data_IF_237389435541
#
_entry.id   IF_237389435541
#
_cell.length_a   1.000
_cell.length_b   1.000
_cell.length_c   1.000
_cell.angle_alpha   90.00
_cell.angle_beta   90.00
_cell.angle_gamma   90.00
#
_symmetry.space_group_name_H-M   'P 1'
#
loop_
_entity.id
_entity.type
_entity.pdbx_description
1 polymer ?
#
# COMPACT_ATOMS: atom_id res chain seq x y z
N UNK A 1 -15.96 -2.89 1.42
CA UNK A 1 -14.62 -2.86 1.53
C UNK A 1 -13.85 -3.37 0.40
N UNK A 2 -13.85 -4.72 -0.08
CA UNK A 2 -13.18 -5.79 -0.50
C UNK A 2 -13.41 -5.13 -2.55
N UNK A 3 -14.99 -4.94 -2.62
CA UNK A 3 -15.61 -4.68 -3.61
C UNK A 3 -15.51 -3.57 -4.28
N UNK A 4 -14.76 -2.49 -3.32
CA UNK A 4 -14.47 -1.17 -3.55
C UNK A 4 -13.16 -0.89 -4.23
N UNK A 5 -12.39 -1.89 -3.30
CA UNK A 5 -10.65 -1.96 -3.58
C UNK A 5 -10.64 -2.98 -5.11
N UNK A 6 -11.85 -4.01 -5.31
CA UNK A 6 -11.60 -4.33 -6.87
C UNK A 6 -11.99 -3.41 -7.87
N UNK A 7 -12.88 -2.51 -7.44
CA UNK A 7 -13.13 -0.99 -8.30
C UNK A 7 -12.18 -0.43 -8.41
N UNK A 8 -11.55 -0.36 -7.35
CA UNK A 8 -10.19 1.13 -7.49
C UNK A 8 -9.12 0.78 -7.96
N UNK A 9 -8.68 -0.42 -8.13
CA UNK A 9 -7.40 -0.92 -8.74
C UNK A 9 -7.33 -1.05 -10.50
N UNK A 10 -8.44 -0.95 -10.67
CA UNK A 10 -8.38 -0.08 -12.18
C UNK A 10 -7.21 -0.78 -13.22
N UNK A 11 -6.90 -2.00 -12.89
CA UNK A 11 -5.06 -2.36 -13.62
C UNK A 11 -5.91 -3.82 -14.32
N UNK A 12 -5.30 -4.02 -15.32
CA UNK A 12 -5.20 -5.36 -15.89
C UNK A 12 -5.34 -6.78 -14.59
N UNK A 13 -4.95 -6.71 -13.85
CA UNK A 13 -5.20 -7.69 -12.75
C UNK A 13 -6.64 -8.11 -12.01
N UNK A 14 -7.04 -9.00 -12.63
CA UNK A 14 -8.30 -9.49 -11.57
C UNK A 14 -7.80 -9.24 -9.70
N UNK A 15 -9.10 -9.02 -9.16
CA UNK A 15 -8.83 -9.06 -7.47
C UNK A 15 -9.25 -10.33 -7.31
N UNK A 16 -8.77 -11.13 -6.50
CA UNK A 16 -9.39 -12.21 -5.71
C UNK A 16 -9.41 -11.84 -4.45
N UNK A 17 -11.00 -11.93 -3.73
CA UNK A 17 -11.27 -11.77 -2.84
C UNK A 17 -10.61 -12.75 -1.57
N UNK A 18 -10.34 -14.10 -1.64
CA UNK A 18 -9.80 -15.10 -0.86
C UNK A 18 -8.18 -14.71 -0.71
N UNK A 19 -7.78 -14.29 -1.67
CA UNK A 19 -6.36 -14.37 -1.64
C UNK A 19 -6.19 -12.79 -1.03
N UNK A 20 -6.88 -11.91 -1.55
CA UNK A 20 -6.34 -10.38 -0.49
C UNK A 20 -6.66 -10.44 0.93
N UNK A 21 -8.27 -11.34 1.73
CA UNK A 21 -8.83 -11.87 2.61
C UNK A 21 -7.10 -12.54 3.20
N UNK A 22 -6.64 -13.40 2.94
CA UNK A 22 -5.79 -14.11 3.29
C UNK A 22 -4.34 -13.30 3.29
N UNK A 23 -4.14 -12.61 2.53
CA UNK A 23 -2.82 -12.00 2.41
C UNK A 23 -2.56 -11.13 3.71
N UNK A 24 -4.10 -9.77 3.94
CA UNK A 24 -4.14 -9.31 5.25
C UNK A 24 -4.43 -9.96 6.32
N UNK A 25 -5.15 -11.19 6.37
CA UNK A 25 -5.09 -11.90 7.66
C UNK A 25 -3.16 -12.03 8.16
N UNK A 26 -2.54 -12.74 6.74
CA UNK A 26 -0.41 -13.10 7.22
C UNK A 26 -0.53 -12.05 7.77
N UNK A 27 -0.86 -10.93 7.53
CA UNK A 27 -0.02 -9.46 7.77
C UNK A 27 -0.20 -8.92 9.03
N UNK A 28 -1.24 -9.31 9.69
CA UNK A 28 -1.87 -9.25 10.84
C UNK A 28 -0.89 -10.20 12.06
N UNK A 29 0.00 -11.10 11.99
CA UNK A 29 0.45 -12.09 12.31
C UNK A 29 1.80 -12.33 12.29
N UNK A 30 2.41 -10.88 11.41
CA UNK A 30 3.90 -10.94 10.94
C UNK A 30 4.37 -9.52 11.70
N UNK A 31 5.93 -9.98 11.94
CA UNK A 31 6.53 -9.04 12.90
C UNK A 31 6.42 -7.65 12.40
N UNK A 32 6.66 -8.21 11.01
CA UNK A 32 7.19 -6.85 9.75
C UNK A 32 5.81 -7.05 8.74
N UNK A 33 4.80 -6.92 9.08
CA UNK A 33 3.35 -6.39 8.59
C UNK A 33 2.81 -5.56 9.18
N UNK A 34 2.10 -4.86 8.64
CA UNK A 34 0.77 -3.92 8.76
C UNK A 34 -0.32 -3.93 7.85
N UNK A 35 -1.22 -3.66 9.12
CA UNK A 35 -2.64 -3.46 8.60
C UNK A 35 -3.47 -2.29 9.47
N UNK A 36 -3.77 -1.10 8.57
CA UNK A 36 -4.10 -0.30 9.70
C UNK A 36 -5.99 0.02 9.09
N UNK A 37 -6.54 -0.15 9.59
CA UNK A 37 -8.46 0.21 8.90
C UNK A 37 -8.50 0.88 9.78
N UNK A 38 -10.26 1.31 9.27
CA UNK A 38 -11.31 2.62 9.30
C UNK A 38 -12.59 1.47 9.16
N UNK A 39 -13.18 2.75 9.39
CA UNK A 39 -14.69 2.42 9.07
C UNK A 39 -14.91 2.10 7.79
N UNK A 40 -14.66 3.01 7.02
CA UNK A 40 -14.52 3.38 5.50
C UNK A 40 -13.34 2.31 4.48
N UNK A 41 -11.95 2.11 5.61
CA UNK A 41 -11.06 1.86 4.22
C UNK A 41 -9.95 0.97 5.26
N UNK A 42 -8.93 1.26 4.60
CA UNK A 42 -7.37 0.19 4.89
C UNK A 42 -6.67 0.99 4.65
N UNK A 43 -5.25 0.70 5.00
CA UNK A 43 -3.73 0.80 4.17
C UNK A 43 -3.42 -0.48 5.31
N UNK A 44 -2.54 -1.50 4.16
CA UNK A 44 -1.86 -2.25 4.33
C UNK A 44 -0.47 -1.93 3.85
N UNK A 45 0.56 -3.02 4.64
CA UNK A 45 1.67 -2.89 3.94
C UNK A 45 2.98 -3.77 5.05
N UNK A 46 4.25 -4.27 3.96
CA UNK A 46 5.60 -5.22 4.89
C UNK A 46 5.94 -4.79 4.78
N UNK A 47 7.44 -4.83 6.03
CA UNK A 47 8.31 -4.45 5.25
C UNK A 47 9.54 -5.35 4.77
N UNK A 48 10.26 -4.97 4.04
CA UNK A 48 11.01 -5.66 2.13
C UNK A 48 12.28 -5.26 2.44
N UNK A 49 13.41 -6.19 1.93
CA UNK A 49 14.50 -5.34 1.14
C UNK A 49 14.64 -5.73 -0.52
N UNK A 50 15.14 -4.71 -0.80
CA UNK A 50 15.63 -4.97 -2.77
C UNK A 50 16.84 -6.23 -2.70
N UNK A 51 16.25 -6.95 -3.86
CA UNK A 51 17.79 -7.17 -4.45
C UNK A 51 19.20 -6.83 -4.31
N UNK A 52 19.16 -5.27 -4.25
CA UNK A 52 20.31 -4.17 -4.44
C UNK A 52 20.94 -4.05 -3.14
N UNK A 53 19.75 -3.71 -2.34
CA UNK A 53 20.19 -3.14 -1.02
C UNK A 53 19.56 -3.84 0.12
N UNK A 54 20.21 -3.98 1.44
CA UNK A 54 19.83 -4.76 2.54
C UNK A 54 18.87 -3.65 3.24
N UNK A 55 19.03 -2.06 2.82
CA UNK A 55 18.29 -1.26 3.52
C UNK A 55 16.72 -1.49 3.59
N UNK A 56 15.96 -1.99 5.02
CA UNK A 56 14.43 -1.31 4.87
C UNK A 56 13.84 -1.05 4.12
N UNK A 57 13.33 -1.68 3.63
CA UNK A 57 11.86 -0.64 2.83
C UNK A 57 10.31 -0.88 2.96
N UNK A 58 10.07 0.08 3.60
CA UNK A 58 8.25 -0.05 3.79
C UNK A 58 7.79 -0.35 2.41
N UNK A 59 7.01 -1.27 2.24
CA UNK A 59 6.07 -1.55 1.21
C UNK A 59 4.63 -1.41 1.30
N UNK A 60 4.02 -0.64 0.50
CA UNK A 60 2.14 -0.52 0.32
C UNK A 60 1.75 -1.99 -0.58
N UNK A 61 0.69 -2.76 -0.17
CA UNK A 61 0.41 -3.54 -0.45
C UNK A 61 -1.06 -3.41 -1.12
N UNK A 62 -1.92 -2.42 -0.15
CA UNK A 62 -2.94 -1.75 -0.83
C UNK A 62 -3.19 -0.65 0.46
N UNK A 63 -4.11 0.34 -0.53
CA UNK A 63 -4.50 1.62 0.19
C UNK A 63 -5.99 1.89 -0.44
N UNK A 64 -7.08 2.30 0.74
CA UNK A 64 -7.97 2.42 -0.11
C UNK A 64 -8.96 2.88 1.28
N UNK A 65 -9.56 4.35 0.79
CA UNK A 65 -10.64 4.28 2.16
C UNK A 65 -12.12 5.26 1.09
N UNK A 66 -12.79 5.45 2.12
CA UNK A 66 -14.43 5.96 1.24
C UNK A 66 -14.73 6.74 2.42
N UNK A 67 -13.97 6.80 3.67
CA UNK A 67 -14.71 7.17 4.72
C UNK A 67 -13.56 8.81 5.06
N UNK A 68 -12.92 9.27 3.80
CA UNK A 68 -12.41 10.40 4.44
C UNK A 68 -10.97 10.04 5.05
N UNK A 69 -11.03 8.45 5.79
CA UNK A 69 -9.89 8.22 6.50
C UNK A 69 -8.39 8.33 5.92
N UNK A 70 -8.41 8.56 4.96
CA UNK A 70 -6.73 8.17 3.66
C UNK A 70 -6.16 8.66 4.23
N UNK A 71 -5.46 10.03 4.25
CA UNK A 71 -4.55 10.69 4.44
C UNK A 71 -4.30 10.35 6.07
N UNK A 72 -5.51 10.04 7.34
CA UNK A 72 -4.80 9.61 9.01
C UNK A 72 -4.45 8.06 8.41
N UNK A 73 -4.55 7.19 7.67
CA UNK A 73 -4.72 6.05 7.28
C UNK A 73 -2.62 5.84 6.79
N UNK A 74 -2.70 7.31 5.49
CA UNK A 74 -1.49 7.28 5.40
C UNK A 74 -0.28 7.72 5.98
N UNK A 75 -0.83 8.61 7.14
CA UNK A 75 -0.23 8.87 8.36
C UNK A 75 0.51 8.02 9.14
N UNK A 76 -0.66 7.39 9.19
CA UNK A 76 -0.25 5.63 10.44
C UNK A 76 0.51 5.03 9.75
N UNK A 77 0.88 4.87 8.57
CA UNK A 77 1.70 3.99 7.54
C UNK A 77 3.06 4.10 7.97
N UNK A 78 3.11 6.21 7.37
CA UNK A 78 4.05 6.59 7.34
C UNK A 78 4.85 6.75 8.50
N UNK A 79 4.41 6.75 9.80
CA UNK A 79 4.44 6.37 11.04
C UNK A 79 5.57 5.27 11.64
N UNK A 80 4.71 4.30 11.34
CA UNK A 80 5.30 2.81 11.24
C UNK A 80 6.35 2.29 10.67
N UNK A 81 6.26 2.92 9.25
CA UNK A 81 7.75 2.52 8.82
C UNK A 81 8.70 3.43 9.54
N UNK A 82 8.91 4.50 9.98
CA UNK A 82 9.74 5.38 10.54
C UNK A 82 10.06 4.44 11.62
N UNK A 83 8.97 4.33 12.28
CA UNK A 83 8.92 3.93 13.62
C UNK A 83 10.06 2.21 13.46
N UNK A 84 9.82 1.38 12.40
CA UNK A 84 10.51 0.29 11.99
C UNK A 84 11.90 0.36 11.11
N UNK A 85 12.19 1.93 11.13
CA UNK A 85 13.43 1.94 10.83
C UNK A 85 13.70 2.39 9.22
N UNK A 86 12.79 2.17 8.84
CA UNK A 86 12.18 2.25 6.80
C UNK A 86 13.13 2.95 6.55
N UNK A 87 14.18 2.93 5.43
CA UNK A 87 14.92 4.12 4.59
C UNK A 87 14.09 4.41 3.55
N UNK A 88 12.93 4.38 3.35
CA UNK A 88 12.21 4.49 2.14
C UNK A 88 10.74 3.74 2.41
N UNK A 89 10.08 4.45 1.76
CA UNK A 89 8.51 4.09 1.33
C UNK A 89 8.06 3.99 0.23
N UNK A 90 7.77 2.77 -0.40
CA UNK A 90 7.16 2.43 -1.88
C UNK A 90 5.64 2.54 -1.34
N UNK A 91 5.18 3.17 -2.71
CA UNK A 91 3.31 3.41 -2.78
C UNK A 91 3.20 3.27 -4.51
N UNK A 92 2.44 2.53 -4.12
CA UNK A 92 1.93 1.94 -5.77
C UNK A 92 0.61 3.22 -6.31
N UNK A 93 0.96 4.13 -7.00
CA UNK A 93 -0.27 4.15 -7.98
C UNK A 93 -0.70 4.46 -9.03
N UNK A 94 -1.71 4.27 -9.83
CA UNK A 94 -2.29 4.26 -11.05
C UNK A 94 -2.77 5.39 -11.20
N UNK A 95 -1.55 6.80 -10.89
CA UNK A 95 -2.09 8.34 -11.46
C UNK A 95 -3.41 8.62 -10.78
N UNK A 96 -3.65 9.99 -10.88
CA UNK A 96 -5.23 10.39 -10.22
C UNK A 96 -4.81 10.98 -8.97
N UNK A 97 -6.31 10.71 -8.40
CA UNK A 97 -6.02 11.83 -6.95
C UNK A 97 -5.16 11.07 -5.76
N UNK A 98 -4.81 9.67 -5.84
CA UNK A 98 -3.19 9.17 -5.20
C UNK A 98 -2.58 9.48 -5.18
N UNK A 99 -1.75 9.69 -6.88
CA UNK A 99 -0.28 10.08 -7.01
C UNK A 99 -0.52 11.64 -6.88
N UNK A 100 -1.12 12.82 -6.87
CA UNK A 100 -1.55 14.25 -6.97
C UNK A 100 -1.49 13.80 -5.05
N UNK A 101 -1.94 13.18 -4.44
CA UNK A 101 -1.51 13.34 -2.39
C UNK A 101 -0.18 13.18 -2.27
N UNK A 102 0.05 11.76 -2.89
CA UNK A 102 1.45 11.41 -2.65
C UNK A 102 2.36 12.39 -2.98
N UNK A 103 2.75 12.78 -4.58
CA UNK A 103 3.49 14.20 -4.37
C UNK A 103 3.52 15.61 -3.85
N UNK A 104 2.37 15.69 -3.41
CA UNK A 104 2.01 16.77 -2.34
C UNK A 104 2.41 16.37 -0.84
N UNK A 105 2.90 15.28 -0.66
CA UNK A 105 3.36 14.99 0.26
C UNK A 105 5.31 14.24 0.42
N UNK A 106 5.35 14.91 -0.76
CA UNK A 106 7.13 14.59 -0.96
C UNK A 106 7.38 13.36 -1.46
N UNK A 107 6.66 12.80 -1.54
CA UNK A 107 7.08 11.02 -2.94
C UNK A 107 7.34 11.41 -4.17
N UNK A 108 8.06 11.12 -4.87
CA UNK A 108 8.63 11.18 -6.10
C UNK A 108 8.24 9.81 -6.85
N UNK A 109 8.49 9.96 -8.40
CA UNK A 109 8.35 8.72 -8.93
C UNK A 109 9.58 8.42 -9.23
N UNK A 110 10.06 6.85 -8.86
CA UNK A 110 10.73 6.40 -8.66
C UNK A 110 11.07 5.25 -9.97
N UNK A 111 9.85 4.77 -10.17
CA UNK A 111 10.08 3.70 -11.34
C UNK A 111 8.46 3.26 -11.92
N UNK A 112 8.39 3.27 -13.14
CA UNK A 112 7.07 2.33 -13.80
C UNK A 112 7.00 1.17 -13.99
N UNK A 113 6.05 0.82 -13.84
CA UNK A 113 5.62 -0.96 -14.33
C UNK A 113 5.33 -0.57 -15.12
N UNK A 114 5.65 -1.47 -16.15
CA UNK A 114 5.12 -1.91 -17.61
C UNK A 114 4.38 -3.39 -17.49
N UNK A 115 3.35 -3.74 -17.81
CA UNK A 115 2.77 -4.82 -17.98
C UNK A 115 2.05 -5.31 -18.99
N UNK A 116 1.96 -6.97 -19.12
CA UNK A 116 1.62 -7.38 -20.76
C UNK A 116 0.92 -8.99 -20.14
N UNK A 117 -0.63 -8.14 -20.52
CA UNK A 117 -1.61 -9.67 -20.26
C UNK A 117 -0.87 -10.90 -21.42
N UNK A 118 -1.53 -12.08 -20.29
CA UNK A 118 -1.01 -13.08 -21.10
C UNK A 118 -2.17 -13.79 -21.34
#
# INVERSE_FOLDING_TARGET
>A
MIEALAASVGGPQRVCRIRAGETLAGLLGDPQGVVFVSDGGFIAGQMMQTVISPDPVAFELGWMATDRSGLRLLWAFEAWAAEQGATLIKMSANGGAAQRILERRGYTVAEVQMVKAI
#
